data_IF_452724203744
#
_entry.id   IF_452724203744
#
_cell.length_a   1.000
_cell.length_b   1.000
_cell.length_c   1.000
_cell.angle_alpha   90.00
_cell.angle_beta   90.00
_cell.angle_gamma   90.00
#
_symmetry.space_group_name_H-M   'P 1'
#
loop_
_entity.id
_entity.type
_entity.pdbx_description
1 polymer ?
#
# COMPACT_ATOMS: atom_id res chain seq x y z
N UNK A 1 11.95 -2.68 -24.77
CA UNK A 1 12.47 -2.42 -23.44
C UNK A 1 11.92 -1.70 -22.74
N UNK A 2 11.04 -2.04 -21.82
CA UNK A 2 11.04 -1.51 -20.48
C UNK A 2 10.43 0.52 -20.34
N UNK A 3 8.77 0.38 -20.75
CA UNK A 3 8.47 1.50 -20.44
C UNK A 3 7.31 0.75 -19.09
N UNK A 4 7.00 -0.10 -19.00
CA UNK A 4 5.69 -0.77 -17.92
C UNK A 4 5.87 -0.83 -16.74
N UNK A 5 6.53 0.36 -16.25
CA UNK A 5 7.11 0.22 -14.53
C UNK A 5 7.02 1.75 -13.91
N UNK A 6 6.89 2.51 -14.47
CA UNK A 6 6.30 3.70 -14.08
C UNK A 6 4.83 3.57 -13.29
N UNK A 7 4.97 2.66 -12.47
CA UNK A 7 4.13 2.22 -11.54
C UNK A 7 3.93 3.90 -10.71
N UNK A 8 3.31 4.51 -11.17
CA UNK A 8 2.67 5.95 -10.36
C UNK A 8 2.44 5.42 -8.33
N UNK A 9 3.76 5.97 -8.45
CA UNK A 9 4.14 5.50 -6.83
C UNK A 9 3.26 6.60 -5.93
N UNK A 10 2.03 6.37 -6.12
CA UNK A 10 1.60 7.26 -5.30
C UNK A 10 1.65 7.79 -3.63
N UNK A 11 2.33 6.90 -2.83
CA UNK A 11 3.19 6.89 -1.79
C UNK A 11 4.20 6.07 -1.64
N UNK A 12 5.27 6.33 -0.53
CA UNK A 12 6.39 6.17 -0.20
C UNK A 12 6.51 5.34 1.14
N UNK A 13 7.04 4.87 1.09
CA UNK A 13 7.81 3.94 2.64
C UNK A 13 8.89 4.82 3.49
N UNK A 14 8.41 4.49 4.61
CA UNK A 14 9.12 5.26 5.89
C UNK A 14 9.41 4.52 6.71
N UNK A 15 10.44 4.55 7.49
CA UNK A 15 10.81 4.03 8.87
C UNK A 15 11.08 5.11 9.76
N UNK A 16 9.90 4.64 10.68
CA UNK A 16 9.85 6.05 11.86
C UNK A 16 10.42 5.74 13.50
N UNK A 17 11.04 5.73 13.81
CA UNK A 17 11.39 5.67 15.54
C UNK A 17 10.54 6.36 16.38
N UNK A 18 9.82 6.68 17.39
CA UNK A 18 9.43 7.10 18.15
C UNK A 18 10.33 7.13 19.75
N UNK A 19 10.11 7.63 20.49
CA UNK A 19 10.73 8.51 21.45
C UNK A 19 11.19 7.61 22.70
N UNK A 20 10.27 6.64 22.77
CA UNK A 20 11.02 5.40 23.17
C UNK A 20 12.07 4.20 22.82
N UNK A 21 12.00 4.28 21.18
CA UNK A 21 13.44 3.75 20.39
C UNK A 21 12.41 2.41 19.59
N UNK A 22 11.08 2.57 19.37
CA UNK A 22 10.29 1.48 19.01
C UNK A 22 10.43 2.66 17.25
N UNK A 23 10.02 1.14 16.29
CA UNK A 23 9.97 1.28 14.88
C UNK A 23 8.71 1.36 14.37
N UNK A 24 8.08 1.90 13.74
CA UNK A 24 6.86 1.77 13.13
C UNK A 24 7.64 1.94 11.24
N UNK A 25 6.80 1.33 10.54
CA UNK A 25 6.61 1.66 9.00
C UNK A 25 5.35 2.17 8.77
N UNK A 26 5.40 3.39 7.76
CA UNK A 26 4.42 3.88 7.20
C UNK A 26 4.58 4.30 5.91
N UNK A 27 3.29 4.05 5.68
CA UNK A 27 2.97 4.52 4.04
C UNK A 27 2.56 6.13 3.85
N UNK A 28 3.52 6.56 2.72
CA UNK A 28 2.63 8.10 2.54
C UNK A 28 2.62 8.52 1.71
N UNK A 29 1.72 9.38 1.52
CA UNK A 29 1.35 9.77 -0.31
C UNK A 29 2.46 10.89 -0.27
N UNK A 30 2.24 11.00 -2.05
CA UNK A 30 3.15 12.12 -2.05
C UNK A 30 2.84 13.04 -1.76
N UNK A 31 1.51 13.36 -1.05
CA UNK A 31 1.20 14.37 -0.64
C UNK A 31 1.23 15.43 0.44
N UNK A 32 1.62 14.04 1.55
CA UNK A 32 2.65 13.97 2.69
C UNK A 32 1.31 13.27 3.98
N UNK A 33 0.10 13.09 3.19
CA UNK A 33 -0.53 12.02 4.47
C UNK A 33 -0.10 10.79 4.53
N UNK A 34 -0.65 10.25 5.99
CA UNK A 34 -0.48 8.81 6.22
C UNK A 34 -1.33 8.11 5.51
N UNK A 35 -1.04 6.93 5.16
CA UNK A 35 -2.20 5.95 4.44
C UNK A 35 -2.14 4.66 4.97
N UNK A 36 -1.72 3.98 5.69
CA UNK A 36 -0.87 3.22 6.60
C UNK A 36 0.33 3.41 7.71
N UNK A 37 0.28 2.55 8.60
CA UNK A 37 1.05 2.50 9.74
C UNK A 37 1.04 1.32 10.39
N UNK A 38 2.17 0.96 10.56
CA UNK A 38 2.13 -0.27 11.62
C UNK A 38 1.60 0.05 12.88
N UNK A 39 0.27 -1.09 13.68
CA UNK A 39 -0.37 -0.76 14.37
C UNK A 39 0.53 -0.87 15.90
N UNK A 40 1.66 -1.97 15.18
CA UNK A 40 2.14 -2.51 16.65
C UNK A 40 3.84 -2.08 16.00
N UNK A 41 4.55 -1.80 17.67
CA UNK A 41 5.78 -1.00 17.77
C UNK A 41 7.28 -2.43 17.25
N UNK A 42 7.92 -2.40 16.86
CA UNK A 42 9.17 -2.61 16.54
C UNK A 42 10.24 -2.68 17.25
N UNK A 43 11.09 -4.03 17.88
CA UNK A 43 12.11 -3.28 18.49
C UNK A 43 13.79 -2.89 17.57
N UNK A 44 13.49 -3.25 16.27
CA UNK A 44 14.31 -2.65 15.20
C UNK A 44 14.00 -2.22 13.89
N UNK A 45 14.83 -1.40 13.38
CA UNK A 45 14.53 -0.99 12.43
C UNK A 45 14.50 -2.46 10.88
N UNK A 46 14.87 -3.54 11.43
CA UNK A 46 15.00 -4.13 10.15
C UNK A 46 13.88 -5.30 10.35
N UNK A 47 13.47 -5.16 12.08
CA UNK A 47 11.81 -6.01 12.00
C UNK A 47 10.87 -5.37 11.52
N UNK A 48 11.32 -3.41 11.53
CA UNK A 48 9.89 -3.20 11.41
C UNK A 48 9.87 -3.34 9.09
N UNK A 49 10.51 -3.08 8.93
CA UNK A 49 11.10 -3.11 7.08
C UNK A 49 10.98 -4.98 6.84
N UNK A 50 11.11 -5.66 7.35
CA UNK A 50 10.89 -7.36 7.51
C UNK A 50 9.22 -7.30 7.45
N UNK A 51 8.49 -7.33 8.84
CA UNK A 51 7.32 -7.10 8.53
C UNK A 51 6.44 -6.26 7.55
N UNK A 52 6.98 -4.98 7.13
CA UNK A 52 6.69 -4.06 5.91
C UNK A 52 6.49 -4.75 4.90
N UNK A 53 7.10 -5.89 4.48
CA UNK A 53 7.55 -6.67 3.37
C UNK A 53 6.45 -7.48 3.35
N UNK A 54 6.27 -8.24 4.49
CA UNK A 54 4.96 -9.61 4.39
C UNK A 54 3.60 -8.66 4.58
N UNK A 55 3.43 -7.02 5.12
CA UNK A 55 1.84 -6.73 4.90
C UNK A 55 2.12 -6.49 3.63
N UNK A 56 2.96 -5.54 2.84
CA UNK A 56 3.06 -5.30 1.52
C UNK A 56 2.57 -6.32 0.41
N UNK A 57 3.07 -7.98 0.96
CA UNK A 57 2.48 -8.44 -0.37
C UNK A 57 1.00 -8.71 -0.23
N UNK A 58 0.40 -8.74 1.34
CA UNK A 58 -1.01 -8.62 1.57
C UNK A 58 -2.04 -7.42 0.60
N UNK A 59 -1.27 -6.40 0.75
CA UNK A 59 -2.39 -5.08 0.23
C UNK A 59 -1.78 -5.09 -1.09
N UNK A 60 -0.91 -5.42 -2.04
CA UNK A 60 -1.47 -5.33 -3.12
C UNK A 60 -2.02 -6.34 -3.40
N UNK A 61 -1.95 -7.64 -3.13
CA UNK A 61 -3.14 -8.66 -3.51
C UNK A 61 -4.45 -8.18 -3.28
N UNK A 62 -4.81 -7.39 -2.46
CA UNK A 62 -5.78 -6.70 -1.90
C UNK A 62 -6.47 -6.28 -2.45
N UNK A 63 -5.37 -4.41 -3.24
CA UNK A 63 -5.82 -3.47 -4.01
C UNK A 63 -6.21 -4.11 -5.60
N UNK A 64 -5.14 -4.86 -5.93
CA UNK A 64 -5.30 -5.30 -7.32
C UNK A 64 -7.10 -6.12 -7.20
N UNK A 65 -7.47 -7.22 -6.32
CA UNK A 65 -9.01 -7.84 -6.00
C UNK A 65 -9.82 -6.82 -6.22
N UNK A 66 -9.26 -5.59 -5.25
CA UNK A 66 -10.71 -4.44 -5.20
C UNK A 66 -10.71 -3.65 -6.62
N UNK A 67 -9.60 -3.52 -7.32
CA UNK A 67 -9.44 -2.37 -8.61
C UNK A 67 -10.58 -3.80 -9.37
N UNK A 68 -10.23 -4.95 -9.59
CA UNK A 68 -11.09 -6.05 -10.52
C UNK A 68 -12.32 -6.02 -10.25
N UNK A 69 -12.55 -6.15 -9.07
CA UNK A 69 -14.43 -5.78 -8.81
C UNK A 69 -15.07 -4.79 -8.96
N UNK A 70 -14.19 -3.68 -8.73
CA UNK A 70 -15.06 -2.19 -9.38
C UNK A 70 -14.77 -2.34 -10.55
N UNK A 71 -14.09 -2.63 -11.52
CA UNK A 71 -14.07 -2.66 -12.99
C UNK A 71 -14.69 -3.61 -13.44
N UNK A 72 -15.49 -4.78 -13.09
CA UNK A 72 -16.61 -5.67 -13.06
C UNK A 72 -17.48 -5.01 -13.05
N UNK A 73 -17.54 -4.87 -11.71
CA UNK A 73 -19.33 -3.42 -11.45
C UNK A 73 -19.81 -2.57 -12.32
N UNK A 74 -18.52 -1.76 -13.21
CA UNK A 74 -18.88 -0.61 -13.50
C UNK A 74 -19.30 -1.25 -15.36
N UNK A 75 -18.93 -2.42 -15.36
CA UNK A 75 -18.95 -3.06 -16.74
C UNK A 75 -20.12 -3.30 -17.17
N UNK A 76 -21.20 -3.72 -15.77
CA UNK A 76 -22.58 -4.56 -16.07
C UNK A 76 -23.73 -3.54 -16.19
N UNK A 77 -23.33 -1.39 -16.22
CA UNK A 77 -24.14 -1.06 -16.47
C UNK A 77 -24.13 -0.81 -17.97
N UNK A 78 -23.44 -0.94 -19.04
CA UNK A 78 -23.33 -0.87 -20.23
C UNK A 78 -24.39 -1.86 -21.14
N UNK A 79 -24.77 -2.88 -20.67
CA UNK A 79 -25.46 -3.80 -21.24
C UNK A 79 -27.00 -3.79 -21.47
N UNK A 80 -27.75 -2.51 -21.11
CA UNK A 80 -29.22 -2.21 -21.21
C UNK A 80 -29.61 -0.90 -21.95
N UNK A 81 -29.25 -1.17 -23.26
CA UNK A 81 -30.26 -0.52 -24.43
C UNK A 81 -30.78 -0.86 -25.53
N UNK A 82 -31.91 -0.81 -25.38
CA UNK A 82 -33.23 -1.98 -26.28
C UNK A 82 -32.78 -1.49 -27.41
#
# INVERSE_FOLDING_TARGET
MSAEKDQAMLAHFELTQDDSGNWFWVFRSTAGHVMARSAVPHHSKRAAAEHFNETAHEFCEFVRKVNEAFAASLAEEEGGNC
#
